data_IF_991580397715
#
_entry.id   IF_991580397715
#
_cell.length_a   1.000
_cell.length_b   1.000
_cell.length_c   1.000
_cell.angle_alpha   90.00
_cell.angle_beta   90.00
_cell.angle_gamma   90.00
#
_symmetry.space_group_name_H-M   'P 1'
#
loop_
_entity.id
_entity.type
_entity.pdbx_description
1 polymer ?
#
# COMPACT_ATOMS: atom_id res chain seq x y z
N UNK A 1 0.92 1.54 9.83
CA UNK A 1 1.49 2.84 9.08
C UNK A 1 1.57 2.53 7.75
N UNK A 2 1.25 3.24 6.83
CA UNK A 2 1.36 3.30 5.76
C UNK A 2 2.39 4.53 5.24
N UNK A 3 3.14 3.58 3.62
CA UNK A 3 4.58 4.22 2.79
C UNK A 3 4.55 5.61 2.50
N UNK A 4 3.49 6.39 2.49
CA UNK A 4 3.10 8.07 2.40
C UNK A 4 3.80 8.53 3.15
N UNK A 5 4.82 9.46 3.00
CA UNK A 5 5.42 10.16 3.68
C UNK A 5 5.95 11.62 2.48
N UNK A 6 6.15 12.59 3.93
CA UNK A 6 6.69 13.92 3.12
C UNK A 6 8.29 13.59 3.44
N UNK A 7 8.86 14.00 2.28
CA UNK A 7 10.46 14.31 2.56
C UNK A 7 11.15 15.31 1.78
N UNK A 8 11.26 16.19 2.98
CA UNK A 8 11.28 17.72 2.63
C UNK A 8 10.06 18.89 1.23
N UNK A 9 8.99 18.51 2.15
CA UNK A 9 7.62 19.11 1.75
C UNK A 9 7.41 18.72 0.39
N UNK A 10 7.65 17.37 0.24
CA UNK A 10 6.96 17.03 -1.23
C UNK A 10 6.54 15.21 -0.55
N UNK A 11 5.20 14.92 -1.56
CA UNK A 11 4.80 13.78 -1.12
C UNK A 11 5.28 12.49 -1.81
N UNK A 12 6.04 11.42 -0.88
CA UNK A 12 6.27 10.37 -1.72
C UNK A 12 5.14 9.29 -0.99
N UNK A 13 5.11 8.26 -2.32
CA UNK A 13 4.98 6.82 -1.58
C UNK A 13 6.12 6.00 -1.85
N UNK A 14 6.84 5.43 -0.76
CA UNK A 14 7.53 4.78 -0.95
C UNK A 14 9.02 5.72 -1.15
N UNK A 15 10.01 5.23 -2.41
CA UNK A 15 10.75 5.89 -2.58
C UNK A 15 10.22 6.84 -3.80
N UNK A 16 9.66 6.74 -4.40
CA UNK A 16 8.94 7.77 -5.82
C UNK A 16 7.88 8.68 -5.64
N UNK A 17 8.30 10.35 -5.93
CA UNK A 17 7.47 11.13 -5.88
C UNK A 17 6.08 11.25 -6.17
N UNK A 18 4.94 11.41 -5.55
CA UNK A 18 3.52 11.37 -5.93
C UNK A 18 3.66 12.67 -7.21
N UNK A 19 4.27 13.73 -7.30
CA UNK A 19 3.75 14.29 -8.28
C UNK A 19 4.32 13.89 -9.67
N UNK A 20 5.19 13.30 -9.65
CA UNK A 20 6.11 12.86 -10.79
C UNK A 20 5.29 12.10 -11.47
N UNK A 21 4.10 10.97 -10.51
CA UNK A 21 3.16 10.08 -11.01
C UNK A 21 2.38 10.79 -11.65
N UNK A 22 1.72 11.82 -11.11
CA UNK A 22 0.60 12.77 -11.33
C UNK A 22 0.59 13.26 -12.47
N UNK A 23 2.02 13.79 -13.11
CA UNK A 23 2.32 14.31 -13.95
C UNK A 23 2.50 13.28 -15.43
N UNK A 24 2.95 11.85 -15.36
CA UNK A 24 3.29 11.14 -15.95
C UNK A 24 1.88 10.15 -16.92
N UNK A 25 0.64 10.32 -15.44
CA UNK A 25 -0.27 9.38 -15.61
C UNK A 25 -1.34 10.52 -16.10
N UNK A 26 -1.82 11.57 -15.44
CA UNK A 26 -2.47 12.34 -15.15
C UNK A 26 -3.62 11.95 -14.56
N UNK A 27 -4.13 13.01 -13.84
CA UNK A 27 -5.32 13.23 -12.61
C UNK A 27 -6.39 13.08 -13.28
N UNK A 28 -7.71 12.48 -12.54
CA UNK A 28 -7.80 11.71 -11.34
C UNK A 28 -6.40 10.11 -11.22
N UNK A 29 -6.17 9.78 -10.14
CA UNK A 29 -5.70 8.23 -10.23
C UNK A 29 -5.51 7.85 -9.05
N UNK A 30 -5.65 6.56 -8.53
CA UNK A 30 -5.20 5.91 -7.37
C UNK A 30 -3.63 5.35 -7.17
N UNK A 31 -3.19 5.27 -5.91
CA UNK A 31 -1.74 5.42 -6.13
C UNK A 31 -1.99 4.35 -4.94
N UNK A 32 -1.34 3.13 -4.73
CA UNK A 32 -1.20 1.97 -4.13
C UNK A 32 0.57 1.66 -3.40
N UNK A 33 0.89 1.85 -2.53
CA UNK A 33 2.02 1.44 -1.95
C UNK A 33 2.10 -0.10 -1.93
N UNK A 34 2.63 -0.87 -2.64
CA UNK A 34 3.00 -2.71 -2.72
C UNK A 34 3.34 -2.71 -1.29
N UNK A 35 4.35 -2.31 -0.70
CA UNK A 35 5.04 -2.39 0.44
C UNK A 35 3.89 -2.40 1.63
N UNK A 36 3.05 -1.16 1.74
CA UNK A 36 2.41 -1.06 2.80
C UNK A 36 1.14 -2.25 2.61
N UNK A 37 1.03 -2.90 1.31
CA UNK A 37 0.05 -4.00 1.48
C UNK A 37 0.32 -4.90 2.60
N UNK A 38 1.82 -5.62 1.75
CA UNK A 38 2.88 -6.50 1.95
C UNK A 38 2.98 -6.61 3.57
N UNK A 39 3.18 -5.80 4.33
CA UNK A 39 3.35 -5.36 5.48
C UNK A 39 2.67 -5.78 6.36
N UNK A 40 1.37 -4.93 5.76
CA UNK A 40 -0.24 -4.74 6.83
C UNK A 40 -0.20 -6.48 6.83
N UNK A 41 -0.40 -7.41 5.47
CA UNK A 41 -0.54 -8.63 5.82
C UNK A 41 0.12 -9.40 6.96
N UNK A 42 1.58 -8.96 6.52
CA UNK A 42 2.58 -10.25 7.29
C UNK A 42 2.28 -9.66 8.54
N UNK A 43 1.95 -8.33 9.54
CA UNK A 43 1.75 -8.12 10.55
C UNK A 43 0.69 -8.71 11.09
N UNK A 44 -0.60 -9.10 10.31
CA UNK A 44 -1.68 -9.85 10.69
C UNK A 44 -1.39 -11.73 11.02
N UNK A 45 -0.83 -11.69 9.80
CA UNK A 45 -0.15 -13.35 9.85
C UNK A 45 1.14 -13.72 11.13
N UNK A 46 1.89 -12.64 11.18
CA UNK A 46 2.48 -12.89 12.54
C UNK A 46 1.94 -12.74 13.81
N UNK A 47 0.60 -11.87 14.01
CA UNK A 47 0.28 -11.45 15.16
C UNK A 47 -1.14 -12.78 15.40
N UNK A 48 -1.00 -13.75 14.63
CA UNK A 48 -2.05 -14.82 14.95
C UNK A 48 -1.44 -15.74 14.56
N UNK A 49 -0.06 -15.95 14.82
CA UNK A 49 0.94 -17.05 13.97
C UNK A 49 0.84 -18.35 15.17
N UNK A 50 0.59 -18.10 16.29
CA UNK A 50 0.21 -19.22 17.32
C UNK A 50 -0.87 -20.00 17.07
N UNK A 51 -2.44 -20.16 16.25
CA UNK A 51 -3.26 -20.69 15.95
C UNK A 51 -3.60 -20.46 14.26
N UNK A 52 -2.00 -20.55 13.77
CA UNK A 52 -2.08 -21.46 12.71
C UNK A 52 -3.31 -20.30 11.23
N UNK A 53 -3.56 -19.12 11.08
CA UNK A 53 -4.71 -18.83 10.72
C UNK A 53 -4.80 -19.04 9.27
N UNK A 54 -5.89 -19.15 8.73
CA UNK A 54 -6.75 -18.92 7.00
C UNK A 54 -6.47 -17.44 7.39
N UNK A 55 -6.12 -16.24 6.72
CA UNK A 55 -6.55 -15.04 6.02
C UNK A 55 -6.87 -15.04 4.30
N UNK A 56 -8.38 -14.64 4.81
CA UNK A 56 -8.76 -14.80 3.68
C UNK A 56 -9.16 -12.93 3.05
N UNK A 57 -8.82 -12.57 2.26
CA UNK A 57 -8.62 -11.01 1.63
C UNK A 57 -10.32 -10.57 1.56
N UNK A 58 -10.26 -9.39 1.81
CA UNK A 58 -11.78 -9.42 1.39
C UNK A 58 -11.94 -9.02 0.09
N UNK A 59 -12.22 -8.88 -0.99
CA UNK A 59 -11.66 -8.65 -2.04
C UNK A 59 -13.01 -7.09 -2.99
N UNK A 60 -13.95 -7.49 -1.77
CA UNK A 60 -14.74 -5.94 -1.85
C UNK A 60 -14.39 -4.81 -2.06
N UNK A 61 -13.03 -5.02 -0.82
CA UNK A 61 -12.58 -3.94 -0.51
C UNK A 61 -11.34 -3.38 -1.21
N UNK A 62 -10.73 -4.06 -2.53
CA UNK A 62 -9.97 -3.45 -3.59
C UNK A 62 -9.87 -4.98 -4.42
N UNK A 63 -10.26 -5.22 -5.10
CA UNK A 63 -10.28 -6.51 -6.18
C UNK A 63 -8.88 -6.17 -7.56
N UNK A 64 -8.72 -4.89 -7.14
CA UNK A 64 -7.31 -4.44 -8.30
C UNK A 64 -6.31 -5.65 -8.68
N UNK A 65 -6.21 -5.87 -9.74
CA UNK A 65 -5.15 -7.22 -10.50
C UNK A 65 -3.78 -6.75 -10.62
N UNK A 66 -3.53 -5.71 -10.37
CA UNK A 66 -2.29 -4.54 -11.57
C UNK A 66 -1.06 -5.21 -11.26
#
# INVERSE_FOLDING_TARGET
>A
MHDFKFKNGELYCEDVKVRDVAEKVGTPFYLYSHNTLRDHFTKIQKAFAPVEPLICFAMKSNDNLA
#
